data_IF_564816293532
#
_entry.id   IF_564816293532
#
_cell.length_a   1.000
_cell.length_b   1.000
_cell.length_c   1.000
_cell.angle_alpha   90.00
_cell.angle_beta   90.00
_cell.angle_gamma   90.00
#
_symmetry.space_group_name_H-M   'P 1'
#
loop_
_entity.id
_entity.type
_entity.pdbx_description
1 polymer ?
#
# COMPACT_ATOMS: atom_id res chain seq x y z
N UNK A 1 17.96 -10.83 -5.02
CA UNK A 1 16.86 -10.65 -6.08
C UNK A 1 16.59 -9.43 -5.65
N UNK A 2 15.90 -8.72 -6.79
CA UNK A 2 15.77 -7.30 -6.55
C UNK A 2 14.35 -6.94 -5.41
N UNK A 3 14.40 -6.00 -4.50
CA UNK A 3 12.99 -5.23 -3.96
C UNK A 3 12.59 -4.64 -4.48
N UNK A 4 11.07 -4.46 -4.95
CA UNK A 4 10.27 -3.91 -5.98
C UNK A 4 9.24 -3.59 -4.73
N UNK A 5 9.15 -2.17 -4.69
CA UNK A 5 8.09 -1.28 -4.13
C UNK A 5 6.95 -1.23 -5.14
N UNK A 6 5.67 -1.64 -4.47
CA UNK A 6 4.53 -0.59 -5.59
C UNK A 6 4.01 0.04 -4.45
N UNK A 7 3.93 1.16 -4.77
CA UNK A 7 3.17 2.61 -4.66
C UNK A 7 1.55 2.02 -5.03
N UNK A 8 0.51 2.92 -4.33
CA UNK A 8 -1.08 2.55 -4.78
C UNK A 8 -1.81 3.41 -3.95
N UNK A 9 -2.74 3.68 -4.29
CA UNK A 9 -3.68 4.06 -3.39
C UNK A 9 -3.77 5.67 -4.05
N UNK A 10 -4.29 6.51 -2.79
CA UNK A 10 -3.96 7.85 -3.23
C UNK A 10 -5.61 8.59 -2.94
N UNK A 11 -5.55 9.96 -2.73
CA UNK A 11 -6.41 10.90 -2.53
C UNK A 11 -6.53 11.22 -3.71
N UNK A 12 -7.23 10.56 -4.76
CA UNK A 12 -7.37 11.04 -6.37
C UNK A 12 -8.94 10.44 -6.28
N UNK A 13 -9.69 10.54 -7.54
CA UNK A 13 -11.06 9.53 -7.98
C UNK A 13 -10.42 8.93 -8.50
N UNK A 14 -9.15 8.50 -8.92
CA UNK A 14 -8.52 7.38 -9.70
C UNK A 14 -7.83 6.02 -8.86
N UNK A 15 -8.36 6.48 -7.29
CA UNK A 15 -8.15 5.50 -5.95
C UNK A 15 -7.88 4.31 -6.37
N UNK A 16 -9.32 3.45 -6.98
CA UNK A 16 -9.59 1.97 -7.26
C UNK A 16 -9.14 1.88 -8.29
N UNK A 17 -8.95 2.70 -9.30
CA UNK A 17 -8.13 2.28 -10.58
C UNK A 17 -6.40 1.98 -10.25
N UNK A 18 -6.56 2.76 -9.87
CA UNK A 18 -4.53 2.57 -9.09
C UNK A 18 -4.60 1.21 -8.18
N UNK A 19 -5.83 0.97 -7.41
CA UNK A 19 -5.54 -0.30 -6.82
C UNK A 19 -5.88 -1.65 -7.39
N UNK A 20 -6.39 -1.44 -8.76
CA UNK A 20 -6.22 -2.81 -9.80
C UNK A 20 -5.29 -2.90 -10.65
N UNK A 21 -4.87 -1.48 -11.09
CA UNK A 21 -3.09 -1.45 -11.61
C UNK A 21 -2.22 -2.44 -11.10
N UNK A 22 -2.22 -1.61 -9.45
CA UNK A 22 -1.29 -2.57 -8.28
C UNK A 22 -1.26 -4.03 -8.42
N UNK A 23 -2.59 -4.26 -8.40
CA UNK A 23 -3.34 -5.55 -8.32
C UNK A 23 -2.66 -6.72 -9.17
N UNK A 24 -2.29 -5.91 -10.41
CA UNK A 24 -2.05 -6.95 -11.63
C UNK A 24 -0.46 -6.98 -11.87
N UNK A 25 0.12 -5.75 -11.57
CA UNK A 25 1.80 -5.70 -11.36
C UNK A 25 2.37 -6.28 -10.05
N UNK A 26 1.68 -6.58 -8.94
CA UNK A 26 2.12 -7.52 -7.64
C UNK A 26 1.70 -8.84 -8.18
N UNK A 27 0.82 -9.25 -9.21
CA UNK A 27 0.50 -10.42 -9.60
C UNK A 27 1.57 -11.02 -10.34
N UNK A 28 1.68 -10.31 -11.46
CA UNK A 28 2.83 -10.25 -12.68
C UNK A 28 4.34 -10.37 -11.68
N UNK A 29 4.23 -9.69 -10.93
CA UNK A 29 6.03 -9.79 -10.06
C UNK A 29 5.67 -10.97 -9.19
N UNK A 30 4.96 -11.46 -8.47
CA UNK A 30 4.83 -12.72 -7.45
C UNK A 30 4.83 -13.99 -8.17
N UNK A 31 4.18 -14.19 -10.03
CA UNK A 31 4.23 -15.23 -10.72
C UNK A 31 4.94 -15.09 -11.11
N UNK A 32 6.56 -14.20 -11.57
CA UNK A 32 7.79 -14.84 -11.59
C UNK A 32 8.62 -15.20 -10.67
N UNK A 33 8.42 -14.70 -9.50
CA UNK A 33 9.26 -15.41 -7.98
C UNK A 33 10.19 -15.33 -8.43
N UNK A 34 10.91 -14.23 -8.94
CA UNK A 34 12.52 -13.68 -8.46
C UNK A 34 12.57 -12.35 -8.23
N UNK A 35 11.68 -11.69 -7.56
CA UNK A 35 11.30 -10.48 -6.96
C UNK A 35 10.79 -10.68 -5.74
N UNK A 36 11.00 -9.63 -4.43
CA UNK A 36 10.42 -9.36 -3.21
C UNK A 36 9.81 -8.27 -3.34
N UNK A 37 8.57 -8.08 -2.97
CA UNK A 37 7.57 -7.37 -3.40
C UNK A 37 6.94 -6.64 -1.66
N UNK A 38 7.28 -5.16 -1.90
CA UNK A 38 6.86 -4.50 -0.55
C UNK A 38 5.66 -3.46 -1.40
N UNK A 39 4.42 -4.18 -0.77
CA UNK A 39 3.15 -3.20 -0.75
C UNK A 39 3.20 -2.22 -0.31
N UNK A 40 2.82 -0.52 -0.76
CA UNK A 40 2.77 0.36 -0.22
C UNK A 40 1.58 0.89 -0.50
N UNK A 41 0.56 0.98 0.50
CA UNK A 41 -0.92 2.20 -0.11
C UNK A 41 -1.26 3.48 0.43
N UNK A 42 -1.91 3.91 -0.20
CA UNK A 42 -2.17 5.30 0.35
C UNK A 42 -3.50 5.23 0.56
N UNK A 43 -3.95 6.17 1.68
CA UNK A 43 -5.86 6.30 1.48
C UNK A 43 -6.37 7.16 1.20
N UNK A 44 -7.60 7.03 0.91
CA UNK A 44 -8.50 8.21 0.43
C UNK A 44 -8.16 9.55 0.95
N UNK A 45 -7.20 9.88 2.12
CA UNK A 45 -7.37 10.38 3.63
C UNK A 45 -5.93 11.40 2.88
N UNK A 46 -5.24 10.76 2.08
CA UNK A 46 -3.64 10.59 1.71
C UNK A 46 -2.64 9.80 2.78
N UNK A 47 -3.40 9.08 3.58
CA UNK A 47 -2.14 8.39 4.89
C UNK A 47 -1.53 7.15 4.39
N UNK A 48 -0.34 7.19 4.48
CA UNK A 48 0.42 5.65 4.04
C UNK A 48 -0.23 4.50 5.06
N UNK A 49 -0.05 3.12 4.74
CA UNK A 49 -0.24 2.27 4.83
C UNK A 49 0.90 0.89 4.28
N UNK A 50 2.43 0.57 5.30
CA UNK A 50 3.31 0.13 4.87
C UNK A 50 3.24 -1.11 5.47
N UNK A 51 2.25 -1.51 6.70
CA UNK A 51 1.93 -2.69 7.57
C UNK A 51 0.84 -3.52 6.99
N UNK A 52 1.08 -5.05 7.77
CA UNK A 52 -0.01 -5.81 7.25
C UNK A 52 -0.60 -5.88 6.04
N UNK A 53 -1.30 -6.24 5.27
CA UNK A 53 -2.14 -6.04 3.90
C UNK A 53 -2.71 -5.09 3.39
N UNK A 54 -1.66 -4.00 3.03
CA UNK A 54 -2.20 -2.58 2.56
C UNK A 54 -3.00 -2.33 1.35
N UNK A 55 -2.93 -3.98 0.60
CA UNK A 55 -4.15 -3.84 -0.40
C UNK A 55 -5.29 -3.92 -0.41
N UNK A 56 -5.65 -5.57 0.75
CA UNK A 56 -6.78 -5.82 1.72
C UNK A 56 -7.43 -4.79 2.51
N UNK A 57 -6.12 -4.13 3.06
CA UNK A 57 -6.75 -2.89 3.97
C UNK A 57 -7.54 -1.70 3.39
N UNK A 58 -6.89 -1.38 2.28
CA UNK A 58 -7.40 -0.37 1.25
C UNK A 58 -8.99 -0.75 0.26
N UNK A 59 -8.63 -1.91 0.47
CA UNK A 59 -10.03 -2.65 -0.49
C UNK A 59 -11.09 -2.84 0.22
N UNK A 60 -10.71 -2.83 1.11
CA UNK A 60 -12.52 -3.08 3.30
C UNK A 60 -12.23 -1.93 3.21
N UNK A 61 -11.81 -1.07 3.29
CA UNK A 61 -11.19 0.26 4.46
C UNK A 61 -11.48 -0.20 5.51
N UNK A 62 -10.70 -1.19 5.99
CA UNK A 62 -10.22 -2.03 7.75
C UNK A 62 -9.40 -2.37 7.57
N UNK A 63 -8.46 -1.74 8.48
CA UNK A 63 -7.17 -2.24 9.09
C UNK A 63 -7.36 -3.77 10.55
N UNK A 64 -6.88 -4.77 10.23
CA UNK A 64 -6.83 -5.87 11.27
C UNK A 64 -5.82 -5.58 11.98
N UNK A 65 -6.12 -5.46 13.23
CA UNK A 65 -5.00 -5.08 14.37
C UNK A 65 -4.50 -6.37 15.08
N UNK A 66 -3.23 -6.50 15.66
CA UNK A 66 -2.79 -7.88 16.11
C UNK A 66 -3.73 -8.55 17.51
N UNK A 67 -5.08 -7.82 18.03
CA UNK A 67 -5.67 -8.61 18.83
C UNK A 67 -7.25 -8.71 18.28
N UNK A 68 -7.06 -8.88 17.46
CA UNK A 68 -8.39 -9.37 16.24
C UNK A 68 -9.43 -8.43 15.96
N UNK A 69 -9.25 -6.70 16.46
CA UNK A 69 -10.14 -5.77 16.17
C UNK A 69 -9.83 -5.17 14.77
N UNK A 70 -10.57 -4.54 14.09
CA UNK A 70 -10.47 -4.11 13.09
C UNK A 70 -10.57 -2.12 13.38
N UNK A 71 -9.80 -1.71 12.67
CA UNK A 71 -10.04 0.13 12.67
C UNK A 71 -10.20 0.68 11.44
N UNK A 72 -11.07 1.50 10.90
CA UNK A 72 -11.72 1.77 9.93
C UNK A 72 -10.03 3.01 9.62
N UNK A 73 -10.24 2.18 8.16
CA UNK A 73 -9.01 2.93 7.60
C UNK A 73 -9.12 4.20 6.48
N UNK A 74 -9.15 5.47 6.82
CA UNK A 74 -10.14 6.75 6.54
C UNK A 74 -9.82 7.56 7.17
N UNK A 75 -10.56 7.97 8.23
CA UNK A 75 -9.81 9.01 9.66
C UNK A 75 -9.89 10.55 9.17
N UNK A 76 -8.52 11.12 9.33
CA UNK A 76 -8.56 12.87 8.79
C UNK A 76 -7.73 12.46 8.22
N UNK A 77 -8.02 13.65 7.18
CA UNK A 77 -6.99 13.97 6.14
C UNK A 77 -5.19 13.94 6.63
N UNK A 78 -4.43 13.18 5.90
CA UNK A 78 -2.78 13.57 6.14
C UNK A 78 -2.74 14.89 6.00
N UNK A 79 -1.75 14.91 7.10
CA UNK A 79 -1.06 16.18 7.07
C UNK A 79 -0.27 16.45 5.99
N UNK A 80 -0.16 18.02 5.54
CA UNK A 80 1.04 18.00 4.57
C UNK A 80 2.48 17.91 5.07
N UNK A 81 2.69 17.43 3.80
CA UNK A 81 4.31 16.71 4.15
C UNK A 81 4.00 15.81 5.00
N UNK A 82 3.20 14.73 5.36
CA UNK A 82 2.82 13.26 5.72
C UNK A 82 3.98 12.88 4.65
N UNK A 83 4.88 11.90 5.58
CA UNK A 83 5.98 10.76 5.12
C UNK A 83 5.73 9.16 5.11
N UNK A 84 6.37 8.75 3.82
CA UNK A 84 6.07 7.56 3.81
C UNK A 84 7.30 6.83 5.53
N UNK A 85 6.46 5.85 6.28
CA UNK A 85 6.65 5.62 7.16
C UNK A 85 8.16 5.01 7.06
N UNK A 86 9.00 5.59 8.23
CA UNK A 86 10.23 4.87 8.63
C UNK A 86 10.41 3.17 8.85
N UNK A 87 11.68 2.47 8.40
CA UNK A 87 11.55 0.65 8.02
C UNK A 87 11.15 0.28 7.09
N UNK A 88 11.36 0.36 5.90
CA UNK A 88 10.63 -0.09 4.61
C UNK A 88 11.87 -0.94 4.21
N UNK A 89 13.09 -1.04 4.81
CA UNK A 89 14.54 -1.55 5.06
C UNK A 89 14.61 -0.93 3.07
N UNK A 90 15.57 -0.84 2.69
CA UNK A 90 16.16 -0.95 1.05
C UNK A 90 15.18 -1.33 0.35
N UNK A 91 14.83 -0.55 -1.04
CA UNK A 91 14.12 -1.04 -2.10
C UNK A 91 14.99 -0.88 -3.58
N UNK A 92 15.34 -1.40 -4.53
CA UNK A 92 16.08 -1.33 -5.60
C UNK A 92 15.29 -0.83 -6.54
N UNK A 93 13.64 -0.65 -6.58
CA UNK A 93 13.07 -0.43 -7.59
C UNK A 93 11.57 0.10 -6.61
N UNK A 94 10.91 0.81 -7.66
CA UNK A 94 9.68 1.90 -6.88
C UNK A 94 8.74 2.21 -8.33
N UNK A 95 7.78 1.30 -8.50
CA UNK A 95 6.50 1.40 -8.85
C UNK A 95 5.44 2.19 -8.77
N UNK A 96 4.99 3.34 -9.21
CA UNK A 96 3.87 4.10 -8.84
C UNK A 96 2.49 3.72 -9.02
#
# INVERSE_FOLDING_TARGET
MARVMVVFGGRSGEHEVSLASARAITGALRRGGRHEVVPVGITRSGRWISSGDPMRELESGLQELPDGSTLEIGGPPAAAGEKLPANLGSVDVVFP
#
